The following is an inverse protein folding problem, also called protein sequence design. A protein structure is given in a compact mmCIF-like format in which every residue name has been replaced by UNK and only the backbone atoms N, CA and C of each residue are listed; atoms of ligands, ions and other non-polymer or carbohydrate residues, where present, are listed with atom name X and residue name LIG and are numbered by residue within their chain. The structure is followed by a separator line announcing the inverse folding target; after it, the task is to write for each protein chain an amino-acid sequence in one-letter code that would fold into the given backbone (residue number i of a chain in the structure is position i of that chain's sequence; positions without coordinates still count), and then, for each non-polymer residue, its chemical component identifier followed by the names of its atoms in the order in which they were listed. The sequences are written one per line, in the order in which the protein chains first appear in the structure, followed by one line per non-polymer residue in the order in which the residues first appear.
data_IF_214895158337
#
_entry.id   IF_214895158337
#
_cell.length_a   1.000
_cell.length_b   1.000
_cell.length_c   1.000
_cell.angle_alpha   90.00
_cell.angle_beta   90.00
_cell.angle_gamma   90.00
#
_symmetry.space_group_name_H-M   'P 1'
#
loop_
_entity.id
_entity.type
_entity.pdbx_description
1 polymer ?
#
# COMPACT_ATOMS: atom_id res chain seq x y z
N UNK A 1 12.42 -2.57 11.71
CA UNK A 1 12.42 -1.82 11.14
C UNK A 1 11.87 -0.71 12.39
N UNK A 2 12.42 0.57 12.12
CA UNK A 2 12.03 2.00 12.63
C UNK A 2 10.69 2.50 12.09
N UNK A 3 10.39 3.10 12.78
CA UNK A 3 8.82 3.93 12.12
C UNK A 3 8.88 4.64 10.96
N UNK A 4 9.79 5.17 10.76
CA UNK A 4 10.21 6.07 9.68
C UNK A 4 10.37 5.21 8.27
N UNK A 5 11.29 4.07 8.95
CA UNK A 5 11.17 3.24 7.42
C UNK A 5 10.05 2.20 7.03
N UNK A 6 9.05 2.27 8.16
CA UNK A 6 7.84 1.24 8.29
C UNK A 6 6.50 2.53 7.20
N UNK A 7 7.10 3.72 7.50
CA UNK A 7 5.78 5.07 6.98
C UNK A 7 6.28 5.13 5.70
N UNK A 8 7.66 4.86 5.41
CA UNK A 8 8.46 4.69 3.80
C UNK A 8 7.48 4.14 2.79
N UNK A 9 8.08 2.33 3.55
CA UNK A 9 8.01 1.60 2.80
C UNK A 9 6.49 0.80 2.78
N UNK A 10 5.49 1.63 3.31
CA UNK A 10 4.32 1.79 3.09
C UNK A 10 3.60 2.69 2.01
N UNK A 11 3.88 4.04 2.13
CA UNK A 11 4.20 4.70 1.16
C UNK A 11 3.97 4.47 -0.21
N UNK A 12 5.65 3.45 -0.29
CA UNK A 12 5.81 3.20 -1.81
C UNK A 12 5.23 2.12 -2.20
N UNK A 13 4.39 0.88 -1.34
CA UNK A 13 3.60 0.27 -1.33
C UNK A 13 2.20 0.54 -1.60
N UNK A 14 1.65 1.73 -1.35
CA UNK A 14 0.68 1.99 -1.42
C UNK A 14 0.66 2.82 -2.88
N UNK A 15 1.98 3.58 -3.31
CA UNK A 15 2.10 4.60 -4.57
C UNK A 15 1.95 3.34 -5.22
N UNK A 16 2.21 2.00 -5.29
CA UNK A 16 2.22 1.34 -6.30
C UNK A 16 0.66 0.92 -6.90
N UNK A 17 0.14 0.03 -5.52
CA UNK A 17 -1.26 0.14 -5.33
C UNK A 17 -2.33 0.81 -6.29
N UNK A 18 -1.71 2.45 -5.50
CA UNK A 18 -2.94 3.51 -6.47
C UNK A 18 -2.53 3.72 -8.12
N UNK A 19 -1.66 2.75 -8.53
CA UNK A 19 -1.34 2.49 -9.91
C UNK A 19 -2.74 1.93 -10.30
N UNK A 20 -2.08 1.01 -9.78
CA UNK A 20 -2.88 -0.81 -10.18
C UNK A 20 -4.69 -0.31 -10.42
N UNK A 21 -4.85 0.26 -9.36
CA UNK A 21 -6.27 0.99 -9.20
C UNK A 21 -6.75 1.96 -10.09
N UNK A 22 -6.03 2.76 -10.54
CA UNK A 22 -6.10 4.04 -11.69
C UNK A 22 -6.14 2.85 -12.82
N UNK A 23 -5.72 2.08 -13.03
CA UNK A 23 -5.44 1.36 -14.46
C UNK A 23 -6.59 0.23 -14.60
N UNK A 24 -6.98 0.03 -13.40
CA UNK A 24 -8.28 -0.80 -13.41
C UNK A 24 -9.30 -0.77 -12.30
N UNK A 25 -9.68 0.64 -12.38
CA UNK A 25 -10.92 1.04 -11.94
C UNK A 25 -12.24 0.66 -10.97
N UNK A 26 -12.74 -0.88 -11.49
CA UNK A 26 -13.89 -1.50 -11.08
C UNK A 26 -13.12 -2.03 -9.63
N UNK A 27 -12.06 -2.22 -9.63
CA UNK A 27 -11.11 -2.54 -7.88
C UNK A 27 -11.52 -1.73 -7.27
N UNK A 28 -11.58 -0.49 -7.09
CA UNK A 28 -12.31 0.64 -5.92
C UNK A 28 -13.53 0.21 -5.73
N UNK A 29 -14.40 -0.26 -6.73
CA UNK A 29 -15.84 -0.38 -6.59
C UNK A 29 -16.71 -1.76 -5.04
N UNK A 30 -14.89 -2.65 -4.96
CA UNK A 30 -15.27 -3.65 -4.53
C UNK A 30 -14.88 -2.77 -2.60
N UNK A 31 -14.34 -1.62 -2.58
CA UNK A 31 -13.75 -1.08 -1.57
C UNK A 31 -15.62 -0.85 -0.48
N UNK A 32 -15.84 -1.09 0.81
CA UNK A 32 -16.39 -0.53 1.77
C UNK A 32 -16.18 0.59 2.10
N UNK A 33 -17.33 1.45 2.29
CA UNK A 33 -16.77 2.86 2.54
C UNK A 33 -16.24 2.90 3.98
N UNK A 34 -14.95 2.99 4.22
CA UNK A 34 -14.46 3.68 5.50
C UNK A 34 -13.13 2.55 5.74
N UNK A 35 -13.37 1.22 4.68
CA UNK A 35 -12.60 0.38 4.92
C UNK A 35 -10.91 0.86 5.11
N UNK A 36 -10.75 0.20 5.98
CA UNK A 36 -8.93 -0.18 6.09
C UNK A 36 -8.06 -0.80 5.06
N UNK A 37 -7.48 -0.35 4.02
CA UNK A 37 -7.04 -0.94 3.01
C UNK A 37 -5.38 -1.40 3.92
N UNK A 38 -5.19 -2.69 3.69
CA UNK A 38 -3.80 -3.32 4.14
C UNK A 38 -3.09 -4.12 3.02
N UNK A 39 -1.94 -3.46 3.03
CA UNK A 39 -1.01 -4.19 1.62
C UNK A 39 -0.08 -5.00 2.28
N UNK A 40 -0.32 -6.36 1.70
CA UNK A 40 0.57 -7.52 2.31
C UNK A 40 1.40 -7.77 1.10
N UNK A 41 2.92 -7.43 1.25
CA UNK A 41 3.94 -7.59 0.67
C UNK A 41 4.37 -9.03 0.71
N UNK A 42 4.44 -9.74 -0.88
CA UNK A 42 4.70 -11.32 -0.99
C UNK A 42 5.73 -11.40 -0.81
N UNK A 43 7.05 -10.61 -0.89
CA UNK A 43 8.68 -10.55 -0.62
C UNK A 43 9.12 -10.29 -0.13
N UNK A 44 8.43 -9.76 0.96
CA UNK A 44 8.83 -8.55 2.24
C UNK A 44 8.35 -9.37 3.55
N UNK A 45 8.51 -10.28 4.20
CA UNK A 45 7.69 -11.27 5.01
C UNK A 45 7.87 -10.36 6.90
N UNK A 46 8.77 -9.29 6.31
CA UNK A 46 9.12 -8.72 7.88
C UNK A 46 7.97 -7.65 7.71
N UNK A 47 7.89 -6.49 6.55
CA UNK A 47 6.83 -6.13 6.17
C UNK A 47 5.49 -6.15 6.00
N UNK A 48 5.46 -7.47 5.56
CA UNK A 48 4.16 -8.21 6.01
C UNK A 48 3.66 -8.37 6.99
N UNK A 49 4.37 -9.21 8.17
CA UNK A 49 3.68 -9.07 9.62
C UNK A 49 3.91 -7.77 10.39
N UNK A 50 4.71 -7.06 10.32
CA UNK A 50 4.06 -5.49 10.61
C UNK A 50 2.83 -4.84 10.07
N UNK A 51 2.78 -5.00 8.59
CA UNK A 51 1.38 -4.65 8.45
C UNK A 51 0.12 -5.38 8.18
N UNK A 52 0.11 -6.99 8.64
CA UNK A 52 -0.91 -7.63 9.26
C UNK A 52 -1.57 -7.63 10.83
N UNK A 53 -0.71 -6.57 11.77
CA UNK A 53 -1.19 -6.09 13.07
C UNK A 53 -2.18 -5.10 12.94
N UNK A 54 -2.02 -4.39 11.49
CA UNK A 54 -3.40 -3.16 11.51
C UNK A 54 -4.51 -4.19 11.25
N UNK A 55 -4.27 -4.94 10.73
CA UNK A 55 -5.87 -5.97 10.02
C UNK A 55 -6.75 -6.37 11.45
N UNK A 56 -5.71 -6.85 12.21
CA UNK A 56 -6.31 -6.81 14.16
C UNK A 56 -7.10 -5.76 14.69
N UNK A 57 -6.02 -4.93 14.28
CA UNK A 57 -6.59 -3.29 15.09
C UNK A 57 -7.89 -2.85 14.52
N UNK A 58 -7.71 -2.96 13.08
CA UNK A 58 -8.79 -2.11 12.63
C UNK A 58 -10.47 -3.04 12.94
N UNK A 59 -9.92 -4.42 12.51
CA UNK A 59 -11.34 -5.12 13.02
C UNK A 59 -11.46 -5.06 14.51
N UNK A 60 -10.72 -4.70 15.54
CA UNK A 60 -11.13 -4.51 16.73
C UNK A 60 -12.22 -3.11 17.20
N UNK A 61 -11.91 -1.86 16.24
CA UNK A 61 -12.65 -1.07 16.08
C UNK A 61 -13.96 -1.13 14.88
N UNK A 62 -14.16 -2.19 14.70
CA UNK A 62 -15.13 -2.34 14.01
C UNK A 62 -15.28 -1.96 12.61
N UNK A 63 -14.02 -1.77 11.73
CA UNK A 63 -13.81 -1.29 10.81
C UNK A 63 -13.67 -2.29 9.71
N UNK A 64 -14.40 -1.80 8.39
CA UNK A 64 -13.69 -3.11 7.33
C UNK A 64 -12.71 -2.93 6.93
N UNK A 65 -11.59 -3.87 6.46
CA UNK A 65 -10.48 -4.20 5.99
C UNK A 65 -10.55 -5.11 4.84
N UNK A 66 -9.92 -4.02 3.58
CA UNK A 66 -9.70 -4.82 2.43
C UNK A 66 -8.02 -5.57 2.79
N UNK A 67 -7.89 -6.40 2.09
CA UNK A 67 -6.65 -6.68 2.31
C UNK A 67 -5.72 -7.43 0.75
N UNK A 68 -5.28 -6.20 0.13
CA UNK A 68 -4.37 -6.71 -1.06
C UNK A 68 -3.12 -7.40 -0.90
N UNK A 69 -2.73 -8.23 -1.49
CA UNK A 69 -1.61 -8.74 -2.04
C UNK A 69 -0.75 -8.28 -2.67
N UNK A 70 0.65 -7.98 -3.07
CA UNK A 70 1.41 -7.74 -3.91
C UNK A 70 2.91 -7.88 -3.81
N UNK A 71 3.61 -7.96 -4.96
CA UNK A 71 4.95 -7.60 -4.58
C UNK A 71 5.63 -6.41 -4.26
N UNK A 72 6.44 -5.97 -3.64
CA UNK A 72 7.04 -4.58 -3.36
C UNK A 72 7.41 -4.21 -5.02
N UNK A 73 6.85 -2.88 -4.78
CA UNK A 73 7.56 -1.88 -5.96
C UNK A 73 8.86 -2.19 -6.37
N UNK A 74 9.66 -2.38 -7.50
CA UNK A 74 11.13 -1.77 -7.83
C UNK A 74 10.62 -0.41 -7.92
N UNK A 75 12.10 0.02 -7.45
CA UNK A 75 13.09 1.43 -7.82
C UNK A 75 12.80 1.66 -9.36
N UNK A 76 11.81 3.32 -9.10
CA UNK A 76 11.49 4.07 -10.47
C UNK A 76 12.91 4.77 -10.88
N UNK A 77 13.38 4.34 -12.13
CA UNK A 77 14.49 4.96 -12.36
C UNK A 77 13.56 6.32 -12.93
N UNK A 78 14.00 7.91 -13.03
CA UNK A 78 13.17 8.52 -13.71
C UNK A 78 13.89 9.44 -13.99
N UNK A 79 14.20 9.85 -15.55
CA UNK A 79 14.67 10.94 -16.32
C UNK A 79 14.06 12.69 -15.63
N UNK A 80 15.12 12.96 -15.16
CA UNK A 80 14.64 14.25 -14.59
C UNK A 80 15.15 15.66 -15.73
N UNK A 81 14.31 16.32 -16.33
CA UNK A 81 14.67 17.52 -17.30
C UNK A 81 13.81 18.82 -16.83
N UNK A 82 14.85 19.99 -16.86
CA UNK A 82 14.85 21.32 -16.40
C UNK A 82 14.76 21.95 -17.38
N UNK A 83 13.45 22.53 -17.61
CA UNK A 83 13.11 23.40 -18.94
C UNK A 83 12.73 24.82 -18.49
N UNK A 84 14.04 25.50 -18.52
CA UNK A 84 13.85 26.43 -18.15
C UNK A 84 13.33 27.83 -19.24
N UNK A 85 12.70 28.91 -18.79
CA UNK A 85 11.85 29.88 -19.98
C UNK A 85 13.01 30.60 -20.33
#
# INVERSE_FOLDING_TARGET
MTREELVKRNLDLHAEWMRYAFDNPDVLDRFPKGATLVILPEDDPELSAENAKAIDASRAKGLPVVVVRMKSPKPRISTIEVVAA
#
